data_IF_454347732307
#
_entry.id   IF_454347732307
#
_cell.length_a   1.000
_cell.length_b   1.000
_cell.length_c   1.000
_cell.angle_alpha   90.00
_cell.angle_beta   90.00
_cell.angle_gamma   90.00
#
_symmetry.space_group_name_H-M   'P 1'
#
loop_
_entity.id
_entity.type
_entity.pdbx_description
1 polymer ?
#
# COMPACT_ATOMS: atom_id res chain seq x y z
N UNK A 1 -0.59 25.60 -3.08
CA UNK A 1 -0.52 25.04 -4.59
C UNK A 1 -1.75 24.07 -4.07
N UNK A 2 -2.45 23.76 -4.75
CA UNK A 2 -4.36 22.71 -4.88
C UNK A 2 -3.51 22.08 -5.82
N UNK A 3 -2.86 20.69 -5.65
CA UNK A 3 -2.81 19.18 -6.83
C UNK A 3 -3.92 18.86 -6.78
N UNK A 4 -4.34 18.30 -7.95
CA UNK A 4 -5.22 17.53 -8.35
C UNK A 4 -5.58 15.95 -7.84
N UNK A 5 -6.46 15.70 -7.55
CA UNK A 5 -6.35 14.14 -7.71
C UNK A 5 -6.02 13.32 -8.56
N UNK A 6 -5.45 12.24 -8.45
CA UNK A 6 -4.65 11.64 -9.94
C UNK A 6 -6.07 10.78 -10.53
N UNK A 7 -6.05 11.05 -11.84
CA UNK A 7 -6.39 10.98 -12.64
C UNK A 7 -6.60 9.42 -13.45
N UNK A 8 -7.64 8.45 -13.59
CA UNK A 8 -7.55 7.16 -14.18
C UNK A 8 -6.71 7.07 -15.66
N UNK A 9 -6.28 6.57 -15.71
CA UNK A 9 -5.26 5.98 -17.42
C UNK A 9 -4.31 7.30 -17.47
N UNK A 10 -3.48 8.15 -16.63
CA UNK A 10 -2.50 8.88 -16.46
C UNK A 10 -1.58 8.12 -15.80
N UNK A 11 0.05 8.41 -16.37
CA UNK A 11 0.89 7.56 -15.97
C UNK A 11 2.03 8.50 -15.02
N UNK A 12 2.27 7.48 -13.86
CA UNK A 12 2.91 8.18 -12.55
C UNK A 12 4.23 7.62 -12.51
N UNK A 13 5.31 8.43 -11.82
CA UNK A 13 6.19 7.72 -11.22
C UNK A 13 6.66 7.93 -9.88
N UNK A 14 6.75 7.35 -9.03
CA UNK A 14 6.05 7.66 -7.28
C UNK A 14 7.21 6.25 -6.90
N UNK A 15 8.29 6.99 -6.04
CA UNK A 15 9.04 6.18 -5.47
C UNK A 15 8.87 6.34 -3.92
N UNK A 16 8.96 5.04 -4.09
CA UNK A 16 8.64 4.67 -2.23
C UNK A 16 9.59 4.24 -1.80
N UNK A 17 10.20 4.35 -0.29
CA UNK A 17 10.95 3.61 0.39
C UNK A 17 10.33 2.68 1.58
N UNK A 18 10.03 1.66 1.98
CA UNK A 18 9.23 0.85 2.64
C UNK A 18 10.21 1.09 4.65
N UNK A 19 9.65 0.86 5.13
CA UNK A 19 9.98 0.42 6.45
C UNK A 19 11.68 -0.44 6.58
N UNK A 20 11.11 -1.20 5.49
CA UNK A 20 12.62 -1.94 5.73
C UNK A 20 13.89 -1.49 5.14
N UNK A 21 13.81 -0.79 4.64
CA UNK A 21 14.65 0.33 3.72
C UNK A 21 14.76 -0.14 2.52
N UNK A 22 13.51 -0.83 1.67
CA UNK A 22 13.58 -1.57 0.16
C UNK A 22 13.18 -0.45 -0.27
N UNK A 23 13.85 0.12 -1.86
CA UNK A 23 12.98 1.23 -2.60
C UNK A 23 12.22 0.63 -3.83
N UNK A 24 11.24 1.06 -3.83
CA UNK A 24 9.90 0.71 -5.13
C UNK A 24 9.92 1.89 -6.07
N UNK A 25 9.69 1.51 -7.09
CA UNK A 25 8.55 2.50 -8.09
C UNK A 25 7.04 1.75 -8.04
N UNK A 26 6.65 2.71 -8.61
CA UNK A 26 5.47 2.20 -9.23
C UNK A 26 5.45 1.37 -10.66
N UNK A 27 6.32 1.76 -11.19
CA UNK A 27 6.01 2.17 -12.93
C UNK A 27 7.32 1.06 -13.03
N UNK A 28 7.64 0.09 -11.91
CA UNK A 28 8.50 -0.91 -12.25
C UNK A 28 8.45 -2.81 -12.78
N UNK A 29 7.18 -2.51 -13.14
CA UNK A 29 6.62 -4.01 -13.81
C UNK A 29 5.95 -4.51 -13.35
N UNK A 30 5.15 -4.17 -11.86
CA UNK A 30 4.20 -4.56 -10.62
C UNK A 30 3.23 -4.44 -11.03
N UNK A 31 1.81 -4.93 -10.89
CA UNK A 31 0.78 -4.67 -10.77
C UNK A 31 0.26 -4.05 -9.42
N UNK A 32 0.27 -2.76 -9.04
CA UNK A 32 0.48 -2.32 -7.44
C UNK A 32 -0.55 -1.57 -6.80
N UNK A 33 -1.48 -2.54 -5.93
CA UNK A 33 -1.90 -1.62 -4.85
C UNK A 33 -1.40 -0.89 -3.87
N UNK A 34 -1.78 0.38 -3.65
CA UNK A 34 -1.69 1.54 -2.96
C UNK A 34 -2.66 1.51 -2.08
N UNK A 35 -2.17 1.31 -0.66
CA UNK A 35 -3.14 1.97 0.19
C UNK A 35 -2.85 2.78 1.20
N UNK A 36 -3.14 4.35 0.91
CA UNK A 36 -2.88 5.38 2.04
C UNK A 36 -3.80 5.59 2.74
N UNK A 37 -3.19 5.38 4.41
CA UNK A 37 -4.23 5.70 5.48
C UNK A 37 -3.40 6.44 6.82
N UNK A 38 -4.14 6.76 7.35
CA UNK A 38 -3.67 6.77 8.78
C UNK A 38 -4.01 5.83 10.26
N UNK A 39 -3.04 5.96 10.91
CA UNK A 39 -3.01 5.24 11.86
C UNK A 39 -4.35 4.76 12.62
N UNK A 40 -5.27 5.87 12.56
CA UNK A 40 -6.77 5.71 13.04
C UNK A 40 -7.57 4.20 11.82
N UNK A 41 -7.17 4.54 10.89
CA UNK A 41 -7.90 3.42 9.89
C UNK A 41 -7.10 2.16 9.19
N UNK A 42 -6.17 2.34 10.42
CA UNK A 42 -5.10 0.65 9.87
C UNK A 42 -6.12 -0.50 9.57
N UNK A 43 -7.18 -0.52 10.61
CA UNK A 43 -8.11 -1.74 10.33
C UNK A 43 -8.46 -1.90 8.54
N UNK A 44 -8.90 -0.92 8.34
CA UNK A 44 -9.22 -1.02 6.54
C UNK A 44 -8.16 -1.38 5.58
N UNK A 45 -6.77 -1.26 6.06
CA UNK A 45 -6.01 -1.36 4.97
C UNK A 45 -5.34 -2.78 5.30
N UNK A 46 -5.83 -3.60 6.32
CA UNK A 46 -5.76 -5.36 6.68
C UNK A 46 -7.06 -6.02 5.75
N UNK A 47 -8.20 -4.86 5.89
CA UNK A 47 -8.88 -5.36 5.04
C UNK A 47 -8.73 -5.55 3.10
N UNK A 48 -8.29 -4.48 3.07
CA UNK A 48 -7.65 -4.33 1.82
C UNK A 48 -7.12 -5.94 1.61
N UNK A 49 -5.87 -6.08 2.41
CA UNK A 49 -5.00 -7.22 2.52
C UNK A 49 -6.13 -8.67 1.94
N UNK A 50 -7.14 -8.41 3.07
CA UNK A 50 -7.67 -9.72 3.12
C UNK A 50 -8.12 -9.98 1.77
N UNK A 51 -9.08 -8.73 1.37
CA UNK A 51 -9.96 -8.75 0.30
C UNK A 51 -8.86 -9.15 -1.13
N UNK A 52 -7.64 -9.26 -1.09
CA UNK A 52 -6.40 -9.30 -2.22
C UNK A 52 -6.58 -10.72 -2.92
N UNK A 53 -6.81 -11.00 -3.74
CA UNK A 53 -7.29 -11.97 -4.54
C UNK A 53 -5.79 -12.91 -4.33
N UNK A 54 -6.84 -14.20 -4.40
CA UNK A 54 -5.21 -15.42 -4.50
C UNK A 54 -4.71 -15.56 -5.38
N UNK A 55 -4.92 -15.50 -6.65
CA UNK A 55 -4.13 -15.24 -8.19
C UNK A 55 -3.06 -14.24 -7.32
N UNK A 56 -2.75 -13.25 -6.78
CA UNK A 56 -2.03 -12.31 -6.37
C UNK A 56 -1.41 -12.82 -4.82
N UNK A 57 -1.78 -13.34 -4.14
CA UNK A 57 -0.72 -13.83 -3.35
C UNK A 57 0.23 -14.63 -3.67
N UNK A 58 1.82 -14.50 -2.91
CA UNK A 58 2.86 -15.12 -3.38
C UNK A 58 3.05 -14.74 -5.20
N UNK A 59 2.35 -13.61 -5.92
CA UNK A 59 3.04 -13.90 -7.37
C UNK A 59 4.04 -12.35 -7.57
N UNK A 60 4.98 -12.78 -8.01
CA UNK A 60 5.76 -11.65 -7.88
C UNK A 60 5.43 -10.73 -8.93
N UNK A 61 4.39 -10.68 -9.30
CA UNK A 61 3.93 -9.21 -10.41
C UNK A 61 2.70 -8.79 -10.11
N UNK A 62 2.57 -9.04 -8.22
CA UNK A 62 1.63 -8.12 -7.53
C UNK A 62 2.48 -7.84 -6.65
N UNK A 63 2.30 -6.39 -6.18
CA UNK A 63 2.42 -6.08 -4.90
C UNK A 63 1.22 -5.14 -4.00
N UNK A 64 1.47 -5.04 -2.72
CA UNK A 64 1.04 -4.27 -1.76
C UNK A 64 1.15 -3.29 -1.32
N UNK A 65 1.17 -2.42 -1.43
CA UNK A 65 2.47 -1.02 -0.18
C UNK A 65 1.14 -0.47 0.53
N UNK A 66 1.02 -0.20 1.51
CA UNK A 66 0.77 0.43 2.64
C UNK A 66 1.52 1.64 3.11
N UNK A 67 0.90 2.48 2.52
CA UNK A 67 1.32 4.23 3.06
C UNK A 67 0.31 4.84 4.25
N UNK A 68 1.74 5.02 5.09
CA UNK A 68 0.93 5.19 6.94
C UNK A 68 1.27 6.81 6.65
N UNK A 69 0.09 7.63 6.39
CA UNK A 69 0.83 9.45 6.57
C UNK A 69 0.26 9.19 7.72
N UNK A 70 1.36 10.10 8.13
CA UNK A 70 1.88 11.02 9.57
C UNK A 70 1.86 12.62 9.76
N UNK A 71 0.72 12.67 10.95
CA UNK A 71 0.60 13.82 11.08
C UNK A 71 1.43 14.87 11.77
N UNK A 72 1.70 15.90 11.23
CA UNK A 72 2.76 17.13 11.88
C UNK A 72 3.98 16.60 11.45
N UNK A 73 4.90 17.45 11.91
CA UNK A 73 6.61 17.34 11.75
C UNK A 73 6.83 16.06 13.06
N UNK A 74 7.68 15.28 12.63
CA UNK A 74 8.14 14.32 13.90
C UNK A 74 10.00 14.69 13.75
N UNK A 75 10.42 15.03 14.59
CA UNK A 75 12.04 14.67 15.18
C UNK A 75 12.66 13.28 14.61
N UNK A 76 13.82 13.40 13.79
CA UNK A 76 14.57 12.24 13.53
C UNK A 76 14.78 10.83 14.53
N UNK A 77 14.57 10.71 15.94
CA UNK A 77 14.88 9.95 16.83
C UNK A 77 13.44 9.69 16.86
N UNK A 78 11.96 10.44 16.81
CA UNK A 78 10.81 10.16 17.04
C UNK A 78 10.81 8.97 15.67
N UNK A 79 10.56 9.47 14.62
CA UNK A 79 10.89 8.55 13.42
C UNK A 79 11.21 7.02 13.31
N UNK A 80 12.32 7.03 13.57
CA UNK A 80 12.99 5.96 14.12
C UNK A 80 12.79 5.05 15.15
N UNK A 81 11.64 5.47 15.74
CA UNK A 81 10.83 4.76 16.72
C UNK A 81 9.89 4.04 16.37
N UNK A 82 8.67 5.12 15.82
CA UNK A 82 7.38 5.02 14.92
C UNK A 82 7.86 3.88 13.59
N UNK A 83 8.79 3.91 12.87
CA UNK A 83 9.27 2.79 11.76
C UNK A 83 9.25 1.66 12.66
N UNK A 84 10.17 1.48 13.85
CA UNK A 84 10.33 0.36 14.25
C UNK A 84 8.79 -0.69 14.97
N UNK A 85 8.00 0.73 15.31
CA UNK A 85 6.62 -0.09 15.63
C UNK A 85 5.71 -0.31 14.53
N UNK A 86 6.19 0.27 13.31
CA UNK A 86 5.15 0.08 12.31
C UNK A 86 5.81 -1.61 11.11
N UNK A 87 7.08 -1.84 11.31
CA UNK A 87 7.99 -2.88 11.17
C UNK A 87 7.39 -3.80 12.02
N UNK A 88 7.43 -4.04 13.64
CA UNK A 88 6.16 -4.83 14.42
C UNK A 88 4.74 -5.23 14.10
N UNK A 89 4.52 -4.33 13.24
CA UNK A 89 2.93 -4.31 13.27
C UNK A 89 3.07 -5.11 11.80
N UNK A 90 3.72 -4.90 10.63
CA UNK A 90 3.88 -6.04 9.47
C UNK A 90 4.31 -7.13 9.63
N UNK A 91 5.63 -6.89 10.60
CA UNK A 91 5.79 -8.64 10.63
C UNK A 91 4.09 -9.33 11.03
N UNK A 92 3.54 -8.92 12.26
CA UNK A 92 1.81 -8.88 12.73
C UNK A 92 1.21 -9.68 11.94
N UNK A 93 1.05 -8.91 11.21
CA UNK A 93 0.09 -8.67 9.56
C UNK A 93 1.00 -10.00 9.28
N UNK A 94 1.97 -10.16 8.37
CA UNK A 94 2.50 -11.07 7.95
C UNK A 94 2.31 -12.13 7.92
N UNK A 95 2.52 -12.62 9.46
CA UNK A 95 1.89 -13.98 10.08
C UNK A 95 0.32 -14.56 10.01
N UNK A 96 -0.05 -13.45 10.08
CA UNK A 96 -1.70 -13.25 9.52
C UNK A 96 -1.55 -13.81 8.26
N UNK A 97 -1.15 -13.25 7.64
CA UNK A 97 -0.95 -13.45 6.17
C UNK A 97 -0.94 -15.08 5.22
N UNK A 98 0.36 -15.47 6.42
CA UNK A 98 1.15 -16.90 6.54
C UNK A 98 0.33 -17.89 6.35
N UNK A 99 -0.84 -17.88 7.44
CA UNK A 99 -1.96 -18.75 7.68
C UNK A 99 -3.22 -19.08 6.21
N UNK A 100 -3.21 -18.07 5.35
CA UNK A 100 -3.55 -18.07 4.09
C UNK A 100 -2.90 -18.48 3.20
N UNK A 101 -1.48 -18.39 3.16
CA UNK A 101 -0.61 -18.93 2.06
C UNK A 101 -0.72 -20.44 2.67
N UNK A 102 -0.57 -20.86 3.94
CA UNK A 102 -0.44 -22.50 4.30
C UNK A 102 -1.71 -22.85 3.96
N UNK A 103 -2.48 -22.07 3.56
CA UNK A 103 -3.72 -22.75 3.71
C UNK A 103 -4.37 -22.84 1.69
N UNK A 104 -3.32 -22.33 0.82
CA UNK A 104 -3.57 -22.04 -0.10
C UNK A 104 -2.28 -22.36 -0.77
N UNK A 105 -1.72 -23.26 -0.36
CA UNK A 105 -0.63 -24.33 -0.45
C UNK A 105 0.71 -23.64 -1.07
N UNK A 106 0.84 -22.07 -0.93
CA UNK A 106 1.95 -20.77 -1.18
C UNK A 106 3.12 -21.40 -0.21
N UNK A 107 3.98 -21.66 -0.88
CA UNK A 107 5.72 -21.96 -0.70
C UNK A 107 6.74 -20.87 -0.78
N UNK A 108 5.95 -19.75 -0.44
CA UNK A 108 6.66 -18.52 -0.44
C UNK A 108 6.32 -17.96 1.17
N UNK A 109 7.52 -17.22 1.72
CA UNK A 109 7.61 -16.04 2.86
C UNK A 109 6.10 -15.03 2.67
N UNK A 110 5.01 -14.83 3.84
CA UNK A 110 4.42 -13.88 3.01
C UNK A 110 4.71 -12.49 3.53
N UNK A 111 5.77 -12.32 4.49
CA UNK A 111 6.50 -11.36 4.76
C UNK A 111 7.20 -10.68 3.74
N UNK A 112 7.59 -11.24 2.46
CA UNK A 112 8.43 -10.70 1.38
C UNK A 112 7.31 -10.19 0.52
N UNK A 113 5.61 -10.18 0.81
CA UNK A 113 4.81 -10.38 -0.14
C UNK A 113 3.85 -8.94 0.55
N UNK A 114 4.60 -8.18 1.34
CA UNK A 114 3.91 -7.06 2.61
C UNK A 114 4.85 -6.05 2.64
N UNK A 115 4.83 -4.72 2.22
CA UNK A 115 5.56 -3.85 2.79
C UNK A 115 4.57 -2.55 2.78
N UNK A 116 5.09 -1.65 3.54
CA UNK A 116 4.91 -0.67 4.66
C UNK A 116 5.44 0.88 4.46
N UNK A 117 4.97 1.94 4.15
CA UNK A 117 6.13 3.47 4.02
C UNK A 117 5.57 3.95 5.17
N UNK A 118 6.62 4.86 5.62
CA UNK A 118 6.03 5.63 6.56
C UNK A 118 6.18 7.52 5.91
N UNK A 119 5.06 7.99 5.78
CA UNK A 119 4.95 9.22 4.76
C UNK A 119 5.23 10.49 6.15
N UNK A 120 6.09 10.52 6.55
CA UNK A 120 6.45 11.45 8.05
C UNK A 120 6.36 12.91 7.09
N UNK A 121 6.64 13.34 6.17
CA UNK A 121 6.63 14.59 5.72
C UNK A 121 5.44 14.95 4.70
N UNK A 122 4.35 13.90 4.45
CA UNK A 122 3.50 13.80 3.67
C UNK A 122 3.74 13.73 1.98
N UNK A 123 5.04 13.53 1.89
CA UNK A 123 5.23 14.03 0.42
C UNK A 123 4.80 12.38 -0.68
N UNK A 124 4.76 11.38 0.03
CA UNK A 124 4.31 10.79 -0.76
C UNK A 124 2.39 11.05 -0.99
N UNK A 125 1.72 11.28 0.54
CA UNK A 125 0.53 11.70 -0.06
C UNK A 125 0.41 12.57 -0.71
N UNK A 126 0.71 13.84 -0.83
CA UNK A 126 0.70 14.83 -1.61
C UNK A 126 1.30 14.49 -3.40
N UNK A 127 2.02 13.40 -3.55
CA UNK A 127 2.06 12.62 -4.76
C UNK A 127 1.10 11.73 -5.57
N UNK A 128 0.30 11.18 -4.62
CA UNK A 128 -0.78 10.29 -4.37
C UNK A 128 -2.25 11.69 -4.63
N UNK A 129 -1.80 12.55 -4.91
CA UNK A 129 -3.11 13.97 -5.02
C UNK A 129 -3.71 13.62 -3.33
N UNK A 130 -3.90 13.48 -2.64
CA UNK A 130 -4.80 13.32 -1.23
C UNK A 130 -3.77 14.50 -0.46
N UNK A 131 -4.29 14.87 0.78
CA UNK A 131 -4.04 15.59 2.25
C UNK A 131 -4.28 14.60 3.36
N UNK A 132 -3.58 14.90 4.49
CA UNK A 132 -3.27 14.16 5.48
C UNK A 132 -4.33 15.21 6.32
N UNK A 133 -5.71 14.21 6.53
CA UNK A 133 -6.59 13.92 7.24
C UNK A 133 -7.05 13.23 8.31
N UNK A 134 -7.23 13.38 9.21
CA UNK A 134 -7.36 12.27 10.39
C UNK A 134 -8.65 10.94 9.48
N UNK A 135 -9.52 11.33 8.42
CA UNK A 135 -10.38 10.28 8.18
C UNK A 135 -9.62 10.08 6.37
N UNK A 136 -8.56 10.58 6.77
CA UNK A 136 -7.49 9.67 4.98
C UNK A 136 -7.44 8.18 5.16
N UNK A 137 -8.19 7.95 4.19
CA UNK A 137 -7.76 6.07 3.52
C UNK A 137 -8.01 5.99 1.67
N UNK A 138 -7.17 6.00 0.99
CA UNK A 138 -7.47 5.84 0.00
C UNK A 138 -6.94 4.36 -0.66
N UNK A 139 -7.24 3.84 -1.35
CA UNK A 139 -6.91 2.61 -2.26
C UNK A 139 -6.77 2.84 -3.60
N UNK A 140 -5.39 2.54 -4.10
CA UNK A 140 -5.24 2.83 -5.54
C UNK A 140 -4.50 1.95 -6.38
N UNK A 141 -4.60 1.32 -7.45
CA UNK A 141 -4.15 -0.10 -7.87
C UNK A 141 -3.57 0.67 -9.09
N UNK A 142 -2.12 0.51 -9.65
CA UNK A 142 -1.44 0.85 -10.48
C UNK A 142 -1.10 -0.55 -11.59
N UNK A 143 -1.10 -0.22 -12.93
CA UNK A 143 -0.53 -0.88 -13.61
C UNK A 143 0.83 -0.86 -13.96
N UNK A 144 1.29 -1.75 -14.70
CA UNK A 144 2.60 -2.30 -14.34
C UNK A 144 3.28 -0.98 -14.96
N UNK A 145 3.06 -0.40 -15.68
CA UNK A 145 4.17 0.48 -16.14
C UNK A 145 3.67 2.14 -15.06
N UNK A 146 2.94 2.04 -14.21
CA UNK A 146 2.38 3.32 -13.62
C UNK A 146 1.30 3.90 -13.74
N UNK A 147 -0.02 3.58 -14.67
CA UNK A 147 -0.89 4.04 -14.96
C UNK A 147 -1.73 3.47 -13.87
N UNK A 148 -2.65 4.83 -13.33
CA UNK A 148 -3.64 4.53 -12.48
C UNK A 148 -4.79 3.46 -13.40
N UNK A 149 -4.85 2.49 -12.53
CA UNK A 149 -6.06 2.13 -13.37
C UNK A 149 -7.22 1.58 -12.89
N UNK A 150 -7.71 1.93 -10.96
CA UNK A 150 -8.74 1.94 -10.23
C UNK A 150 -8.28 3.01 -9.00
N UNK A 151 -9.39 3.78 -7.98
CA UNK A 151 -9.32 4.05 -6.97
C UNK A 151 -10.42 4.58 -6.54
N UNK A 152 -10.28 4.37 -5.07
CA UNK A 152 -11.33 4.63 -4.14
C UNK A 152 -10.92 5.12 -2.76
N UNK A 153 -12.09 5.51 -2.17
CA UNK A 153 -12.20 6.39 -0.67
C UNK A 153 -12.69 6.02 0.40
N UNK A 154 -12.91 4.17 -0.04
CA UNK A 154 -13.18 2.97 0.81
C UNK A 154 -12.66 1.79 0.39
N UNK A 155 -12.58 1.11 1.14
CA UNK A 155 -12.19 -0.85 1.40
C UNK A 155 -12.96 -1.12 0.24
N UNK A 156 -12.53 -1.30 -0.92
CA UNK A 156 -13.17 -1.95 -2.48
C UNK A 156 -13.59 -3.06 -2.15
N UNK A 157 -14.73 -4.13 -2.48
CA UNK A 157 -14.93 -5.19 -2.60
C UNK A 157 -14.27 -6.15 -3.56
N UNK A 158 -14.19 -7.87 -2.93
CA UNK A 158 -12.98 -8.62 -3.42
C UNK A 158 -13.47 -8.52 -4.66
N UNK A 159 -14.23 -8.22 -5.01
CA UNK A 159 -14.79 -8.13 -6.10
C UNK A 159 -14.59 -7.36 -7.28
N UNK A 160 -14.19 -6.09 -6.69
CA UNK A 160 -13.67 -4.67 -7.97
C UNK A 160 -12.64 -4.83 -8.11
N UNK A 161 -11.57 -4.73 -6.42
CA UNK A 161 -10.40 -5.09 -6.56
C UNK A 161 -9.83 -6.05 -7.26
N UNK A 162 -10.43 -7.05 -7.44
CA UNK A 162 -10.20 -8.45 -8.38
C UNK A 162 -10.07 -8.61 -9.77
N UNK A 163 -11.04 -7.67 -9.77
CA UNK A 163 -11.54 -7.28 -11.37
C UNK A 163 -10.43 -6.11 -12.05
N UNK A 164 -9.83 -4.99 -11.05
CA UNK A 164 -8.53 -4.38 -11.08
C UNK A 164 -7.72 -4.60 -11.11
N UNK A 165 -7.16 -5.53 -10.57
CA UNK A 165 -5.62 -6.37 -10.77
C UNK A 165 -5.92 -7.26 -11.99
N UNK A 166 -6.88 -7.40 -12.68
CA UNK A 166 -6.67 -8.47 -13.74
C UNK A 166 -6.53 -7.71 -15.04
N UNK A 167 -6.89 -6.18 -15.09
CA UNK A 167 -6.57 -5.50 -16.16
C UNK A 167 -5.20 -5.27 -16.39
N UNK A 168 -4.40 -5.92 -17.61
CA UNK A 168 -3.24 -5.29 -17.92
C UNK A 168 -3.43 -4.46 -19.25
#
# INVERSE_FOLDING_TARGET
MIRAELTLGEKYRINLVDVDGHTFSIDDGHITTVVLTTQSNIDKARAVGDRTPAFCLGNPTCRMITVLAFEGKHSKPVRMILTSLMRRRLDSEARRLQTRYDQLKIVRNARQDVSAVADFDGTITTQLGAQPTSALFHVFVFGRNGELLKQWNDVPTAEDLAAALKQN
#
